data_IF_732481518895
#
_entry.id   IF_732481518895
#
_cell.length_a   1.000
_cell.length_b   1.000
_cell.length_c   1.000
_cell.angle_alpha   90.00
_cell.angle_beta   90.00
_cell.angle_gamma   90.00
#
_symmetry.space_group_name_H-M   'P 1'
#
loop_
_entity.id
_entity.type
_entity.pdbx_description
1 polymer ?
#
# COMPACT_ATOMS: atom_id res chain seq x y z
N UNK A 1 -7.97 -22.40 -17.22
CA UNK A 1 -7.66 -22.01 -16.16
C UNK A 1 -6.45 -23.27 -15.75
N UNK A 2 -5.80 -23.07 -15.52
CA UNK A 2 -4.72 -23.43 -15.02
C UNK A 2 -4.21 -23.12 -13.56
N UNK A 3 -3.68 -24.78 -13.10
CA UNK A 3 -3.86 -24.50 -11.25
C UNK A 3 -2.37 -25.69 -11.19
N UNK A 4 -1.64 -24.74 -10.22
CA UNK A 4 -0.36 -25.85 -9.55
C UNK A 4 -0.43 -25.42 -8.50
N UNK A 5 -0.16 -26.44 -7.44
CA UNK A 5 0.32 -26.44 -5.86
C UNK A 5 2.06 -26.87 -5.96
N UNK A 6 2.30 -25.95 -5.20
CA UNK A 6 3.86 -26.14 -4.66
C UNK A 6 3.99 -27.08 -3.60
N UNK A 7 4.97 -27.29 -3.09
CA UNK A 7 5.10 -28.21 -2.03
C UNK A 7 5.13 -27.36 -0.56
N UNK A 8 4.96 -26.02 -1.01
CA UNK A 8 5.11 -25.40 0.68
C UNK A 8 3.52 -24.69 1.11
N UNK A 9 2.59 -25.35 0.27
CA UNK A 9 1.24 -24.94 0.67
C UNK A 9 0.25 -24.10 -0.63
N UNK A 10 1.27 -23.26 -1.75
CA UNK A 10 1.18 -22.32 -2.61
C UNK A 10 0.49 -22.63 -3.45
N UNK A 11 -0.92 -22.31 -3.66
CA UNK A 11 -1.54 -22.70 -4.74
C UNK A 11 -1.58 -21.45 -6.08
N UNK A 12 -1.07 -21.52 -7.46
CA UNK A 12 -1.13 -20.51 -8.52
C UNK A 12 -2.05 -20.90 -9.42
N UNK A 13 -2.80 -19.74 -9.59
CA UNK A 13 -3.92 -19.84 -10.87
C UNK A 13 -3.80 -19.31 -12.09
N UNK A 14 -4.23 -19.59 -13.20
CA UNK A 14 -3.94 -18.57 -13.82
C UNK A 14 -4.89 -18.77 -14.94
N UNK A 15 -5.63 -17.76 -15.22
CA UNK A 15 -6.87 -17.66 -15.93
C UNK A 15 -6.77 -16.99 -16.99
N UNK A 16 -6.90 -17.34 -18.38
CA UNK A 16 -6.60 -17.05 -19.76
C UNK A 16 -8.29 -16.94 -20.57
N UNK A 17 -8.54 -16.06 -21.41
CA UNK A 17 -9.59 -15.26 -22.27
C UNK A 17 -8.96 -14.92 -23.48
N UNK A 18 -10.18 -15.23 -24.45
CA UNK A 18 -9.72 -14.84 -26.12
C UNK A 18 -10.55 -13.19 -25.68
N UNK A 19 -11.31 -12.53 -24.75
CA UNK A 19 -11.39 -11.10 -24.42
C UNK A 19 -10.93 -10.25 -23.00
N UNK A 20 -10.60 -9.59 -23.05
CA UNK A 20 -10.35 -8.79 -21.83
C UNK A 20 -10.56 -9.53 -20.74
N UNK A 21 -10.05 -9.99 -19.98
CA UNK A 21 -10.28 -9.92 -18.32
C UNK A 21 -10.45 -9.25 -17.56
N UNK A 22 -11.85 -8.98 -17.23
CA UNK A 22 -12.45 -8.10 -16.29
C UNK A 22 -11.40 -7.98 -14.99
N UNK A 23 -10.77 -7.33 -14.12
CA UNK A 23 -9.78 -7.44 -13.17
C UNK A 23 -10.79 -8.04 -12.11
N UNK A 24 -10.16 -9.12 -11.07
CA UNK A 24 -10.92 -9.75 -10.06
C UNK A 24 -10.75 -8.74 -9.08
N UNK A 25 -12.13 -8.31 -8.42
CA UNK A 25 -11.75 -7.48 -7.47
C UNK A 25 -11.23 -8.41 -6.16
N UNK A 26 -10.58 -7.42 -5.29
CA UNK A 26 -10.27 -7.67 -4.30
C UNK A 26 -10.57 -8.65 -3.31
N UNK A 27 -11.80 -7.88 -3.04
CA UNK A 27 -12.63 -8.80 -2.07
C UNK A 27 -13.82 -9.66 -2.57
N UNK A 28 -13.79 -10.28 -3.96
CA UNK A 28 -14.33 -11.27 -4.81
C UNK A 28 -13.68 -12.10 -4.11
N UNK A 29 -12.99 -12.81 -3.82
CA UNK A 29 -11.83 -13.49 -3.05
C UNK A 29 -12.21 -13.76 -1.76
N UNK A 30 -13.02 -12.68 -1.02
CA UNK A 30 -13.38 -13.49 0.20
C UNK A 30 -14.19 -14.59 0.61
N UNK A 31 -12.97 -15.42 1.21
CA UNK A 31 -13.52 -16.72 1.34
C UNK A 31 -13.52 -16.50 3.15
N UNK A 32 -14.40 -17.70 3.35
CA UNK A 32 -14.59 -17.74 4.75
C UNK A 32 -13.26 -18.05 5.45
N UNK A 33 -11.72 -18.49 5.13
CA UNK A 33 -10.83 -18.62 5.44
C UNK A 33 -10.02 -17.44 5.31
N UNK A 34 -9.33 -17.35 6.07
CA UNK A 34 -7.68 -16.50 6.00
C UNK A 34 -7.02 -16.52 5.33
N UNK A 35 -7.12 -16.25 3.61
CA UNK A 35 -6.61 -16.65 2.60
C UNK A 35 -6.07 -15.61 2.06
N UNK A 36 -4.13 -15.34 1.68
CA UNK A 36 -3.72 -14.01 0.91
C UNK A 36 -3.34 -14.37 0.21
N UNK A 37 -4.26 -13.80 -0.66
CA UNK A 37 -4.01 -13.80 -2.44
C UNK A 37 -3.19 -12.73 -3.17
N UNK A 38 -2.06 -13.14 -3.94
CA UNK A 38 -1.65 -11.70 -4.93
C UNK A 38 -2.25 -12.07 -6.16
N UNK A 39 -2.42 -10.71 -6.58
CA UNK A 39 -3.06 -10.72 -8.13
C UNK A 39 -2.38 -10.06 -9.07
N UNK A 40 -1.72 -10.51 -10.11
CA UNK A 40 -0.91 -9.52 -11.40
C UNK A 40 -2.24 -9.43 -12.04
N UNK A 41 -1.11 -8.41 -13.06
CA UNK A 41 -2.02 -7.53 -14.03
C UNK A 41 -2.58 -8.51 -15.26
N UNK A 42 -3.52 -8.63 -15.66
CA UNK A 42 -3.97 -9.26 -17.35
C UNK A 42 -3.37 -8.79 -18.46
N UNK A 43 -2.46 -9.72 -18.74
CA UNK A 43 -1.34 -9.56 -20.06
C UNK A 43 -1.23 -10.65 -21.19
N UNK A 44 -0.89 -10.23 -22.44
CA UNK A 44 -0.84 -10.83 -23.60
C UNK A 44 0.28 -11.68 -23.87
N UNK A 45 0.26 -12.71 -24.36
CA UNK A 45 1.69 -13.20 -24.88
C UNK A 45 2.35 -14.17 -24.02
N UNK A 46 3.29 -14.59 -24.22
CA UNK A 46 4.13 -15.70 -23.35
C UNK A 46 4.98 -14.84 -22.15
N UNK A 47 5.48 -13.78 -22.76
CA UNK A 47 6.01 -12.81 -21.85
C UNK A 47 5.14 -12.18 -20.53
N UNK A 48 4.24 -11.73 -21.48
CA UNK A 48 2.95 -11.20 -20.25
C UNK A 48 2.38 -12.12 -19.59
N UNK A 49 2.18 -13.46 -19.94
CA UNK A 49 2.30 -14.59 -18.78
C UNK A 49 3.11 -14.72 -17.89
N UNK A 50 4.22 -15.00 -18.15
CA UNK A 50 5.54 -14.50 -16.90
C UNK A 50 6.00 -13.51 -16.13
N UNK A 51 5.73 -12.12 -16.86
CA UNK A 51 5.31 -10.71 -15.85
C UNK A 51 3.76 -10.99 -15.25
N UNK A 52 2.96 -11.62 -15.55
CA UNK A 52 2.00 -11.35 -14.65
C UNK A 52 1.86 -12.27 -13.58
N UNK A 53 2.55 -13.66 -13.95
CA UNK A 53 2.91 -14.73 -12.82
C UNK A 53 4.25 -13.50 -11.72
N UNK A 54 4.77 -13.41 -11.77
CA UNK A 54 6.06 -12.41 -10.80
C UNK A 54 5.25 -11.32 -10.32
N UNK A 55 4.35 -10.63 -11.37
CA UNK A 55 3.68 -9.50 -10.51
C UNK A 55 2.58 -10.03 -9.33
N UNK A 56 1.82 -11.49 -9.06
CA UNK A 56 1.21 -11.85 -8.33
C UNK A 56 2.15 -12.05 -7.19
N UNK A 57 3.33 -12.38 -7.79
CA UNK A 57 4.41 -13.00 -6.33
C UNK A 57 4.71 -11.95 -5.38
N UNK A 58 4.88 -11.02 -6.33
CA UNK A 58 4.90 -9.86 -5.35
C UNK A 58 3.64 -9.09 -4.66
N UNK A 59 2.75 -9.32 -5.38
CA UNK A 59 1.73 -8.99 -4.65
C UNK A 59 1.06 -9.43 -3.31
N UNK A 60 1.66 -10.77 -3.47
CA UNK A 60 1.38 -11.54 -2.06
C UNK A 60 2.32 -11.48 -1.38
N UNK A 61 3.86 -11.34 -1.79
CA UNK A 61 4.68 -10.80 -1.05
C UNK A 61 4.53 -9.73 0.14
N UNK A 62 4.17 -8.44 -0.46
CA UNK A 62 3.94 -7.53 0.28
C UNK A 62 1.74 -7.37 0.90
N UNK A 63 1.28 -8.56 0.39
CA UNK A 63 0.44 -8.73 1.15
C UNK A 63 0.42 -9.71 2.63
N UNK A 64 1.63 -10.18 2.52
CA UNK A 64 2.16 -10.75 3.71
C UNK A 64 2.41 -10.40 4.71
N UNK A 65 2.88 -8.99 4.52
CA UNK A 65 3.59 -8.04 5.36
C UNK A 65 2.58 -7.37 6.07
N UNK A 66 0.94 -7.03 5.37
CA UNK A 66 0.35 -5.96 5.76
C UNK A 66 -0.32 -7.00 7.24
N UNK A 67 -0.46 -5.80 8.34
CA UNK A 67 -1.53 -6.34 9.23
C UNK A 67 -2.54 -5.01 9.89
N UNK A 68 -3.83 -5.63 9.37
CA UNK A 68 -4.67 -6.71 9.56
C UNK A 68 -4.53 -7.08 7.88
N UNK A 69 -4.80 -8.57 7.25
CA UNK A 69 -4.73 -8.93 6.09
C UNK A 69 -6.02 -8.52 5.62
N UNK A 70 -6.18 -7.61 4.23
CA UNK A 70 -6.67 -8.39 3.54
C UNK A 70 -6.67 -9.21 2.75
N UNK A 71 -7.80 -10.19 1.67
CA UNK A 71 -7.58 -11.18 1.43
C UNK A 71 -7.18 -10.96 -0.09
N UNK A 72 -7.22 -10.16 -0.84
CA UNK A 72 -6.75 -9.63 -2.20
C UNK A 72 -5.97 -8.58 -2.07
N UNK A 73 -4.62 -9.19 -2.94
CA UNK A 73 -3.98 -7.62 -3.76
C UNK A 73 -3.48 -7.95 -4.55
N UNK A 74 -3.76 -6.90 -5.75
CA UNK A 74 -3.34 -6.71 -7.07
C UNK A 74 -2.08 -5.81 -6.87
N UNK A 75 -1.30 -6.46 -7.90
CA UNK A 75 -0.03 -6.06 -8.16
C UNK A 75 0.01 -4.35 -8.43
N UNK A 76 -1.21 -3.64 -9.26
CA UNK A 76 -1.33 -2.17 -9.71
C UNK A 76 -1.41 -1.16 -8.11
N UNK A 77 -1.70 -1.69 -7.30
CA UNK A 77 -2.49 -1.16 -5.70
C UNK A 77 -0.83 -1.31 -5.21
N UNK A 78 -0.10 -2.67 -4.86
CA UNK A 78 0.89 -2.69 -4.16
C UNK A 78 2.16 -2.49 -4.44
N UNK A 79 2.35 -2.39 -5.96
CA UNK A 79 3.51 -2.40 -6.73
C UNK A 79 4.75 -1.04 -6.39
N UNK A 80 4.20 -0.58 -6.19
CA UNK A 80 5.67 0.54 -5.56
C UNK A 80 5.80 0.11 -4.30
N UNK A 81 5.18 -0.48 -3.57
CA UNK A 81 5.22 -0.61 -1.94
C UNK A 81 6.35 -2.13 -2.25
N UNK A 82 6.03 -2.95 -3.03
CA UNK A 82 6.72 -4.27 -3.79
C UNK A 82 7.69 -3.74 -3.86
N UNK A 83 8.44 -2.96 -5.37
CA UNK A 83 9.57 -2.43 -5.18
C UNK A 83 10.46 -2.07 -4.10
N UNK A 84 9.65 -0.66 -3.38
CA UNK A 84 10.32 -0.03 -2.64
C UNK A 84 11.11 -1.46 -1.30
N UNK A 85 10.11 -2.34 -0.78
CA UNK A 85 10.03 -2.88 0.07
C UNK A 85 10.84 -4.66 -0.47
N UNK A 86 12.15 -4.20 -1.58
CA UNK A 86 12.80 -5.40 -1.75
C UNK A 86 14.29 -5.46 -0.69
N UNK A 87 14.35 -4.34 -0.17
CA UNK A 87 15.33 -4.42 0.94
C UNK A 87 14.58 -3.69 1.92
N UNK A 88 13.77 -4.63 2.82
CA UNK A 88 13.23 -3.99 4.05
C UNK A 88 14.10 -2.77 4.59
N UNK A 89 15.88 -3.20 5.26
CA UNK A 89 16.51 -2.28 6.24
C UNK A 89 16.40 -0.82 5.67
N UNK A 90 16.54 -0.83 4.32
CA UNK A 90 16.78 0.46 3.57
C UNK A 90 15.36 1.00 3.80
N UNK A 91 14.26 0.19 3.33
CA UNK A 91 13.24 0.50 3.64
C UNK A 91 12.79 1.26 4.72
N UNK A 92 13.10 0.87 6.08
CA UNK A 92 13.33 1.41 7.53
C UNK A 92 13.90 2.63 7.82
N UNK A 93 15.42 2.60 7.02
CA UNK A 93 15.77 3.67 7.52
C UNK A 93 15.08 4.63 6.27
N UNK A 94 14.89 4.30 4.92
CA UNK A 94 14.30 5.72 4.48
C UNK A 94 12.65 5.85 4.96
N UNK A 95 11.83 5.06 5.82
CA UNK A 95 10.33 5.43 6.06
C UNK A 95 11.08 6.71 7.68
N UNK A 96 12.00 5.70 8.34
CA UNK A 96 12.95 7.11 9.58
C UNK A 96 13.29 8.07 9.30
N UNK A 97 13.80 8.05 7.88
CA UNK A 97 14.16 9.48 7.62
C UNK A 97 13.30 10.79 6.96
N UNK A 98 12.50 9.84 6.44
CA UNK A 98 11.35 10.92 6.01
C UNK A 98 10.52 11.09 6.83
N UNK A 99 9.87 10.42 7.81
CA UNK A 99 8.61 10.28 8.68
C UNK A 99 8.85 11.02 10.05
N UNK A 100 10.31 10.83 10.39
CA UNK A 100 11.04 10.98 11.74
C UNK A 100 10.00 10.55 12.74
N UNK A 101 9.54 11.87 13.92
CA UNK A 101 8.91 11.93 14.75
C UNK A 101 7.40 11.10 14.90
N UNK A 102 6.96 11.39 13.25
CA UNK A 102 5.73 10.49 12.79
C UNK A 102 5.49 9.14 12.47
N UNK A 103 6.72 8.42 12.66
CA UNK A 103 6.60 7.17 12.11
C UNK A 103 6.80 6.91 13.84
N UNK A 104 6.39 6.60 14.96
CA UNK A 104 6.52 6.43 16.04
C UNK A 104 4.70 5.56 15.65
N UNK A 105 4.68 4.70 16.69
CA UNK A 105 3.77 3.60 16.86
C UNK A 105 2.58 4.40 18.18
N UNK A 106 2.38 5.37 18.42
CA UNK A 106 1.52 5.77 18.93
C UNK A 106 0.26 6.02 17.98
N UNK A 107 -0.54 5.99 19.39
CA UNK A 107 -2.58 6.28 18.79
C UNK A 107 -2.22 7.93 18.05
N UNK A 108 -2.23 8.95 18.31
CA UNK A 108 -1.57 10.35 18.02
C UNK A 108 -0.45 10.24 16.59
N UNK A 109 0.22 9.81 16.79
CA UNK A 109 1.14 9.39 15.78
C UNK A 109 0.13 8.67 14.35
N UNK A 110 -0.27 7.66 14.12
CA UNK A 110 -1.50 6.94 13.20
C UNK A 110 -2.49 7.62 13.10
N UNK A 111 -2.96 8.73 13.77
CA UNK A 111 -4.13 9.51 13.56
C UNK A 111 -3.49 10.90 12.31
N UNK A 112 -2.46 11.19 12.81
CA UNK A 112 -1.84 12.04 12.25
C UNK A 112 -1.63 11.43 10.60
N UNK A 113 -0.88 10.29 10.58
CA UNK A 113 -0.54 10.23 9.47
C UNK A 113 -1.70 9.17 8.51
N UNK A 114 -3.32 9.01 9.14
CA UNK A 114 -3.90 9.01 8.40
C UNK A 114 -4.77 9.88 7.90
N UNK A 115 -4.79 10.88 8.48
CA UNK A 115 -5.09 12.43 8.20
C UNK A 115 -3.96 12.82 7.04
N UNK A 116 -2.54 12.81 6.98
CA UNK A 116 -1.52 13.01 5.94
C UNK A 116 -2.00 12.56 4.57
N UNK A 117 -2.50 10.98 4.70
CA UNK A 117 -2.87 9.89 3.70
C UNK A 117 -4.39 10.73 3.16
N UNK A 118 -5.07 11.09 4.32
CA UNK A 118 -6.74 11.60 3.09
C UNK A 118 -6.26 12.89 2.56
N UNK A 119 -4.96 13.55 3.10
CA UNK A 119 -4.04 14.80 2.21
C UNK A 119 -4.07 14.97 1.21
N UNK A 120 -3.24 13.56 0.70
CA UNK A 120 -2.06 13.07 -0.22
C UNK A 120 -3.50 12.40 -1.27
N UNK A 121 -4.39 11.59 -0.55
CA UNK A 121 -5.89 10.72 -1.99
C UNK A 121 -6.49 12.70 -1.90
N UNK A 122 -6.31 13.71 -1.56
CA UNK A 122 -7.29 14.54 -1.55
C UNK A 122 -6.61 15.87 -3.06
N UNK A 123 -5.02 15.33 -3.05
CA UNK A 123 -4.25 16.39 -3.72
C UNK A 123 -4.02 17.54 -3.38
N UNK A 124 -3.32 17.07 -1.87
CA UNK A 124 -3.25 18.11 -1.44
C UNK A 124 -4.13 19.52 -1.11
N UNK A 125 -4.88 18.72 -1.16
CA UNK A 125 -6.49 20.18 -0.89
C UNK A 125 -6.94 20.16 -0.09
N UNK A 126 -6.80 21.03 0.99
CA UNK A 126 -7.54 21.36 2.31
C UNK A 126 -9.11 20.93 2.69
N UNK A 127 -9.89 21.32 1.63
CA UNK A 127 -11.37 20.77 1.89
C UNK A 127 -11.70 19.71 1.70
N UNK A 128 -11.14 19.19 0.29
CA UNK A 128 -11.70 17.50 0.09
C UNK A 128 -11.32 16.50 0.96
N UNK A 129 -10.02 16.70 1.08
CA UNK A 129 -9.56 16.24 2.61
C UNK A 129 -10.28 16.04 4.08
N UNK A 130 -10.30 17.72 4.87
CA UNK A 130 -11.53 17.74 5.87
C UNK A 130 -13.24 16.86 5.19
N UNK A 131 -13.48 16.99 4.27
CA UNK A 131 -14.48 16.45 4.12
C UNK A 131 -14.55 15.03 4.09
N UNK A 132 -13.52 14.25 3.96
CA UNK A 132 -13.52 12.94 3.24
C UNK A 132 -13.06 12.55 5.20
N UNK A 133 -12.61 13.53 6.16
CA UNK A 133 -11.89 12.91 7.57
C UNK A 133 -13.42 13.55 8.24
N UNK A 134 -14.48 13.87 7.55
CA UNK A 134 -15.83 14.56 8.78
C UNK A 134 -14.84 15.24 9.80
N UNK A 135 -13.98 16.63 9.48
CA UNK A 135 -13.38 17.51 10.31
C UNK A 135 -13.58 18.77 9.70
N UNK A 136 -13.94 19.90 10.35
CA UNK A 136 -13.70 20.87 9.75
C UNK A 136 -12.03 21.37 9.08
N UNK A 137 -12.03 22.16 8.53
CA UNK A 137 -10.89 22.85 7.28
C UNK A 137 -9.92 23.30 8.16
N UNK A 138 -10.05 24.04 9.28
CA UNK A 138 -9.49 24.70 10.20
C UNK A 138 -8.75 24.10 11.04
N UNK A 139 -8.89 22.88 11.59
CA UNK A 139 -8.73 21.54 12.76
C UNK A 139 -7.94 20.58 11.56
N UNK A 140 -8.15 20.39 10.41
CA UNK A 140 -7.28 19.75 9.49
C UNK A 140 -5.84 20.71 9.01
N UNK A 141 -6.31 22.25 8.90
CA UNK A 141 -4.97 22.77 9.09
C UNK A 141 -3.71 22.85 10.20
N UNK A 142 -4.54 22.85 11.22
CA UNK A 142 -3.57 22.68 12.39
C UNK A 142 -2.43 21.84 12.72
N UNK A 143 -3.36 20.28 12.32
CA UNK A 143 -3.00 18.98 12.37
C UNK A 143 -2.13 18.80 10.94
N UNK A 144 -2.04 19.44 10.11
CA UNK A 144 -1.17 19.64 9.11
C UNK A 144 0.12 20.02 9.33
N UNK A 145 -0.04 21.80 9.86
CA UNK A 145 1.34 22.21 10.72
C UNK A 145 2.12 21.49 11.68
N UNK A 146 1.24 20.49 12.44
CA UNK A 146 1.76 19.84 13.56
C UNK A 146 2.70 19.01 12.74
N UNK A 147 1.96 18.05 11.97
CA UNK A 147 3.01 16.85 10.94
C UNK A 147 3.89 17.63 10.39
N UNK A 148 4.07 18.64 9.80
CA UNK A 148 5.22 19.35 9.20
C UNK A 148 6.22 19.52 10.04
N UNK A 149 5.91 20.14 11.60
CA UNK A 149 7.10 19.91 12.74
C UNK A 149 7.31 18.94 12.74
N UNK A 150 6.76 18.21 13.13
CA UNK A 150 7.44 16.67 13.19
C UNK A 150 8.34 16.33 11.88
N UNK A 151 7.75 16.05 10.74
CA UNK A 151 8.46 15.78 9.61
C UNK A 151 9.94 16.52 9.58
N UNK A 152 10.26 18.00 10.28
CA UNK A 152 11.08 18.67 10.40
C UNK A 152 11.09 19.64 8.88
N UNK A 153 10.04 19.30 7.76
CA UNK A 153 9.95 19.97 6.47
C UNK A 153 8.44 20.60 5.86
N UNK A 154 8.37 21.09 5.46
CA UNK A 154 7.17 21.16 4.46
C UNK A 154 6.51 19.83 3.22
N UNK A 155 5.11 19.88 3.87
CA UNK A 155 4.57 18.45 3.11
C UNK A 155 4.91 18.73 1.65
N UNK A 156 4.80 20.24 0.98
CA UNK A 156 4.91 20.59 -0.11
C UNK A 156 6.41 20.74 -1.11
N UNK A 157 7.60 20.61 -0.01
CA UNK A 157 8.80 20.48 -0.51
C UNK A 157 9.37 19.15 -1.22
N UNK A 158 8.55 18.24 -0.07
CA UNK A 158 8.81 16.38 -0.44
C UNK A 158 7.72 15.79 -0.94
N UNK A 159 7.15 16.19 -1.59
CA UNK A 159 5.69 15.27 -1.54
C UNK A 159 5.69 14.01 -1.97
N UNK A 160 6.39 13.49 -2.82
CA UNK A 160 6.46 11.83 -3.40
C UNK A 160 7.41 11.22 -2.10
N UNK A 161 8.28 11.74 -1.62
CA UNK A 161 9.09 11.08 -0.48
C UNK A 161 8.31 11.01 0.64
N UNK A 162 7.40 12.10 1.02
CA UNK A 162 6.38 11.58 2.01
C UNK A 162 5.74 10.30 2.05
N UNK A 163 4.67 11.19 0.89
CA UNK A 163 3.88 9.56 0.65
C UNK A 163 4.55 8.42 0.06
N UNK A 164 5.54 8.17 -0.40
CA UNK A 164 6.24 7.03 -0.38
C UNK A 164 6.16 6.16 0.98
N UNK A 165 6.59 7.09 1.84
CA UNK A 165 7.55 6.96 3.29
C UNK A 165 6.11 6.16 3.85
N UNK A 166 5.01 6.98 3.68
CA UNK A 166 3.97 6.86 4.26
C UNK A 166 3.08 5.57 3.95
N UNK A 167 3.40 5.46 2.56
CA UNK A 167 2.98 3.94 2.30
C UNK A 167 3.80 2.65 2.89
N UNK A 168 5.06 2.86 2.51
CA UNK A 168 5.71 1.87 3.28
C UNK A 168 5.83 1.77 5.00
N UNK A 169 5.09 2.52 5.06
CA UNK A 169 5.16 2.43 6.86
C UNK A 169 3.71 1.45 7.04
N UNK A 170 3.31 1.13 6.12
CA UNK A 170 1.85 0.35 6.25
C UNK A 170 2.31 -0.82 6.57
N UNK A 171 3.44 -1.46 5.77
CA UNK A 171 3.61 -2.72 5.25
C UNK A 171 4.65 -3.20 5.82
N UNK A 172 5.64 -2.61 5.98
CA UNK A 172 7.29 -2.92 6.96
C UNK A 172 7.06 -2.95 8.69
N UNK A 173 5.87 -2.54 8.92
CA UNK A 173 5.54 -2.15 10.47
C UNK A 173 6.79 -1.50 11.14
N UNK A 174 6.09 -0.28 11.68
CA UNK A 174 6.86 0.94 12.35
C UNK A 174 7.58 0.04 13.49
N UNK A 175 8.94 0.27 13.75
CA UNK A 175 9.23 0.63 15.37
C UNK A 175 8.26 0.35 16.53
N UNK A 176 8.44 -0.03 17.66
CA UNK A 176 7.59 -0.26 18.67
C UNK A 176 8.18 1.41 19.22
#
# INVERSE_FOLDING_TARGET
LLRHETSTGQVWLWASSEHPLDPIPAGALSAQHPIVVGIGEPRQGLTGFRRTHDEAIEALRVGLMLVPRAQGYRYRDVGLAALLSQDLERARWFVDSELGDLAADTTDMRELRRMLRAYFGAQMRVAPAADALYIHRNSLRDRLRRIEQLLGYRIADRPAECQAALRLSEFIGLPG
#
